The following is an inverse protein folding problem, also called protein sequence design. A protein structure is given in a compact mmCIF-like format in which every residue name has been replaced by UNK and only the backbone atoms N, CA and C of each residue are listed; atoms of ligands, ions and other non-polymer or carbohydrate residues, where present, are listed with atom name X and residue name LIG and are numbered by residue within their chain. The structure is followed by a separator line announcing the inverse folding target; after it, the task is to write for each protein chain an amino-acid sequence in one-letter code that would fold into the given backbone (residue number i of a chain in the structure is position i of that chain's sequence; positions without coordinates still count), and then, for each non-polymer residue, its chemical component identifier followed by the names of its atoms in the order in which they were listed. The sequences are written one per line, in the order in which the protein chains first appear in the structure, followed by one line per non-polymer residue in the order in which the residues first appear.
data_IF_008475199873
#
_entry.id   IF_008475199873
#
_cell.length_a   1.000
_cell.length_b   1.000
_cell.length_c   1.000
_cell.angle_alpha   90.00
_cell.angle_beta   90.00
_cell.angle_gamma   90.00
#
_symmetry.space_group_name_H-M   'P 1'
#
loop_
_entity.id
_entity.type
_entity.pdbx_description
1 polymer ?
#
# COMPACT_ATOMS: atom_id res chain seq x y z
N UNK A 1 -30.92 -24.92 11.82
CA UNK A 1 -30.13 -24.22 13.05
C UNK A 1 -28.61 -24.63 12.93
N UNK A 2 -28.18 -26.14 12.32
CA UNK A 2 -26.20 -25.85 11.69
C UNK A 2 -25.99 -25.54 10.80
N UNK A 3 -26.94 -25.13 8.98
CA UNK A 3 -26.87 -24.19 8.63
C UNK A 3 -26.48 -23.09 8.61
N UNK A 4 -27.11 -22.46 9.81
CA UNK A 4 -27.19 -21.34 10.46
C UNK A 4 -25.53 -20.66 11.00
N UNK A 5 -25.69 -21.23 11.97
CA UNK A 5 -23.93 -21.29 12.23
C UNK A 5 -22.70 -21.89 11.72
N UNK A 6 -23.03 -22.67 10.62
CA UNK A 6 -22.01 -22.70 9.56
C UNK A 6 -21.68 -21.21 8.52
N UNK A 7 -23.00 -21.06 8.33
CA UNK A 7 -23.00 -19.57 7.20
C UNK A 7 -22.33 -18.56 8.08
N UNK A 8 -22.44 -18.27 9.38
CA UNK A 8 -22.02 -17.35 10.26
C UNK A 8 -20.61 -17.63 10.63
N UNK A 9 -20.08 -18.71 10.98
CA UNK A 9 -18.58 -19.09 11.30
C UNK A 9 -17.77 -19.12 9.73
N UNK A 10 -18.34 -19.11 8.13
CA UNK A 10 -17.94 -19.07 6.97
C UNK A 10 -17.38 -17.85 6.78
N UNK A 11 -18.75 -16.76 7.44
CA UNK A 11 -18.89 -15.30 6.76
C UNK A 11 -17.41 -14.67 7.88
N UNK A 12 -17.55 -15.47 9.25
CA UNK A 12 -16.21 -14.63 10.69
C UNK A 12 -15.02 -14.50 9.91
N UNK A 13 -15.00 -16.23 9.30
CA UNK A 13 -13.46 -16.59 8.84
C UNK A 13 -13.49 -15.80 7.58
N UNK A 14 -13.97 -15.50 6.17
CA UNK A 14 -13.53 -14.61 5.27
C UNK A 14 -13.60 -13.54 5.69
N UNK A 15 -14.42 -12.45 6.26
CA UNK A 15 -13.87 -11.35 7.06
C UNK A 15 -12.60 -10.84 7.51
N UNK A 16 -12.15 -12.11 8.36
CA UNK A 16 -10.73 -11.42 8.78
C UNK A 16 -9.83 -11.71 7.98
N UNK A 17 -9.94 -13.11 7.28
CA UNK A 17 -8.78 -13.09 5.81
C UNK A 17 -9.06 -11.61 4.79
N UNK A 18 -10.27 -10.81 5.09
CA UNK A 18 -10.06 -9.53 4.00
C UNK A 18 -9.11 -8.76 4.31
N UNK A 19 -9.47 -8.41 6.62
CA UNK A 19 -8.94 -7.80 6.97
C UNK A 19 -7.25 -7.38 7.03
N UNK A 20 -6.98 -8.94 7.37
CA UNK A 20 -5.09 -8.97 7.20
C UNK A 20 -4.73 -9.45 5.79
N UNK A 21 -5.75 -9.63 4.86
CA UNK A 21 -5.50 -9.00 3.85
C UNK A 21 -4.69 -7.38 3.37
N UNK A 22 -5.52 -7.08 3.67
CA UNK A 22 -5.63 -5.43 3.43
C UNK A 22 -4.68 -4.65 4.60
N UNK A 23 -4.28 -5.24 5.60
CA UNK A 23 -2.90 -4.78 6.16
C UNK A 23 -2.08 -5.25 5.67
N UNK A 24 -1.58 -6.39 4.86
CA UNK A 24 -0.78 -6.57 4.44
C UNK A 24 -0.31 -6.00 2.88
N UNK A 25 -1.37 -5.53 2.43
CA UNK A 25 -1.28 -4.86 1.28
C UNK A 25 -0.84 -3.27 1.58
N UNK A 26 -1.05 -2.83 2.45
CA UNK A 26 -0.34 -1.76 3.33
C UNK A 26 0.67 -1.66 3.93
N UNK A 27 0.55 -2.63 4.85
CA UNK A 27 2.12 -2.17 5.42
C UNK A 27 3.71 -2.83 4.85
N UNK A 28 3.26 -3.74 3.58
CA UNK A 28 4.13 -4.07 2.85
C UNK A 28 5.01 -3.26 2.20
N UNK A 29 4.28 -2.25 1.10
CA UNK A 29 5.00 -1.18 0.78
C UNK A 29 5.48 0.16 1.46
N UNK A 30 4.96 0.35 2.65
CA UNK A 30 5.55 1.28 3.60
C UNK A 30 6.58 0.75 3.92
N UNK A 31 6.96 -0.53 4.01
CA UNK A 31 7.66 -1.29 5.32
C UNK A 31 8.62 -2.43 4.68
N UNK A 32 9.59 -1.47 3.84
CA UNK A 32 10.35 -2.88 3.46
C UNK A 32 11.63 -2.73 3.85
N UNK A 33 12.71 -3.89 3.97
CA UNK A 33 14.21 -4.04 4.46
C UNK A 33 14.44 -3.03 3.56
N UNK A 34 15.39 -2.52 2.45
CA UNK A 34 15.45 -1.95 1.90
C UNK A 34 15.02 0.00 2.55
N UNK A 35 14.17 0.00 2.61
CA UNK A 35 13.38 1.30 3.23
C UNK A 35 13.89 1.35 4.30
N UNK A 36 13.86 0.67 4.85
CA UNK A 36 14.25 0.77 6.45
C UNK A 36 15.81 1.15 6.40
N UNK A 37 16.53 0.73 5.94
CA UNK A 37 17.95 0.70 5.88
C UNK A 37 18.21 1.76 5.14
N UNK A 38 17.66 2.60 4.08
CA UNK A 38 17.78 4.00 3.73
C UNK A 38 17.65 4.81 5.12
N UNK A 39 15.83 4.82 5.56
CA UNK A 39 15.75 5.76 6.39
C UNK A 39 16.99 5.69 7.73
N UNK A 40 17.17 4.36 8.35
CA UNK A 40 18.45 4.50 8.96
C UNK A 40 19.82 5.01 8.81
N UNK A 41 19.85 4.99 7.49
CA UNK A 41 21.42 5.88 7.21
C UNK A 41 21.09 7.53 6.76
N UNK A 42 19.65 7.92 6.33
CA UNK A 42 19.68 9.07 6.30
C UNK A 42 19.17 9.92 7.30
N UNK A 43 18.16 9.17 7.85
CA UNK A 43 16.94 10.23 9.10
C UNK A 43 17.97 9.60 10.57
N UNK A 44 18.38 8.17 10.43
CA UNK A 44 18.95 8.00 12.01
C UNK A 44 18.04 6.91 12.86
N UNK A 45 18.43 6.31 13.88
CA UNK A 45 17.70 5.25 13.99
C UNK A 45 16.44 6.00 14.81
N UNK A 46 16.22 6.52 15.39
CA UNK A 46 15.10 7.55 16.42
C UNK A 46 14.08 7.38 15.40
N UNK A 47 14.02 7.95 14.22
CA UNK A 47 12.78 8.32 13.09
C UNK A 47 12.56 7.41 12.50
N UNK A 48 13.63 6.32 12.02
CA UNK A 48 13.20 5.01 11.76
C UNK A 48 12.67 3.96 12.49
N UNK A 49 12.37 4.00 13.46
CA UNK A 49 11.78 3.01 14.28
C UNK A 49 10.40 3.86 14.54
N UNK A 50 9.99 4.91 14.64
CA UNK A 50 9.01 5.75 14.95
C UNK A 50 8.35 5.39 13.98
N UNK A 51 8.69 5.77 12.24
CA UNK A 51 8.27 5.56 10.85
C UNK A 51 7.87 4.10 10.62
N UNK A 52 8.74 2.78 11.34
CA UNK A 52 7.84 1.42 11.13
C UNK A 52 6.85 1.22 11.95
N UNK A 53 6.91 1.88 12.98
CA UNK A 53 5.87 1.89 14.47
C UNK A 53 4.20 2.78 13.39
N UNK A 54 5.21 3.54 13.04
CA UNK A 54 3.82 4.13 12.68
C UNK A 54 3.15 3.70 11.38
N UNK A 55 3.95 2.69 10.43
CA UNK A 55 3.49 2.00 9.09
C UNK A 55 2.90 0.77 9.79
N UNK A 56 3.57 0.12 11.17
CA UNK A 56 2.76 -0.65 11.08
C UNK A 56 0.84 -0.25 11.90
N UNK A 57 1.34 0.63 12.58
CA UNK A 57 -0.30 0.71 13.15
C UNK A 57 -1.14 1.74 11.97
N UNK A 58 -0.70 2.18 10.93
CA UNK A 58 -1.45 1.97 9.36
C UNK A 58 -1.84 1.03 9.18
N UNK A 59 -1.36 0.15 8.93
CA UNK A 59 -1.70 -1.45 8.16
C UNK A 59 -2.83 -2.41 9.41
N UNK A 60 -2.21 -1.96 10.19
CA UNK A 60 -3.38 -2.60 11.42
C UNK A 60 -4.34 -1.90 11.25
N UNK A 61 -4.97 -0.46 11.98
CA UNK A 61 -5.72 -0.17 11.82
C UNK A 61 -6.38 0.30 10.71
N UNK A 62 -5.84 0.41 9.79
CA UNK A 62 -6.64 0.16 8.06
C UNK A 62 -7.19 -0.94 7.90
N UNK A 63 -6.91 -2.08 8.23
CA UNK A 63 -7.01 -3.73 8.04
C UNK A 63 -7.74 -3.61 8.40
N UNK A 64 -8.03 -3.45 10.51
CA UNK A 64 -8.97 -3.68 10.92
C UNK A 64 -10.34 -2.87 10.56
N UNK A 65 -10.39 -1.73 10.34
CA UNK A 65 -11.21 -0.88 9.57
C UNK A 65 -11.86 -1.54 8.26
N UNK A 66 -10.98 -2.03 7.22
CA UNK A 66 -11.90 -3.07 6.16
C UNK A 66 -11.67 -4.20 6.52
N UNK A 67 -11.67 -4.71 7.38
CA UNK A 67 -12.03 -6.40 8.09
C UNK A 67 -13.56 -6.42 8.62
N UNK A 68 -13.87 -5.17 9.50
CA UNK A 68 -15.00 -4.89 10.20
C UNK A 68 -16.08 -4.81 9.54
N UNK A 69 -15.97 -3.96 7.72
CA UNK A 69 -16.19 -3.54 6.27
C UNK A 69 -17.26 -5.10 6.05
N UNK A 70 -18.39 -4.91 5.57
CA UNK A 70 -18.72 -6.19 4.35
C UNK A 70 -18.42 -5.97 3.24
N UNK A 71 -17.29 -6.45 2.87
CA UNK A 71 -16.68 -5.70 1.48
C UNK A 71 -16.75 -7.06 0.55
N UNK A 72 -17.03 -8.39 0.75
CA UNK A 72 -17.00 -9.51 -0.21
C UNK A 72 -17.61 -9.02 -1.02
N UNK A 73 -18.35 -8.70 -1.42
CA UNK A 73 -18.88 -7.92 -2.71
C UNK A 73 -18.66 -6.99 -3.65
N UNK A 74 -17.49 -6.60 -3.28
CA UNK A 74 -16.60 -5.59 -4.05
C UNK A 74 -14.97 -6.80 -4.65
N UNK A 75 -15.28 -7.70 -4.20
CA UNK A 75 -14.06 -8.71 -4.88
C UNK A 75 -14.98 -9.25 -6.07
N UNK A 76 -13.43 -9.44 -7.26
CA UNK A 76 -13.78 -10.01 -8.34
C UNK A 76 -14.29 -11.42 -8.21
N UNK A 77 -15.24 -11.99 -8.98
CA UNK A 77 -15.65 -13.39 -8.51
C UNK A 77 -14.88 -14.22 -8.80
N UNK A 78 -13.92 -14.64 -9.27
CA UNK A 78 -12.87 -15.03 -9.99
C UNK A 78 -11.75 -15.20 -8.70
N UNK A 79 -11.67 -14.98 -7.81
CA UNK A 79 -11.07 -14.77 -6.53
C UNK A 79 -11.78 -15.28 -5.27
N UNK A 80 -13.17 -14.93 -5.42
CA UNK A 80 -14.21 -15.71 -4.34
C UNK A 80 -14.38 -17.04 -4.92
N UNK A 81 -14.74 -17.18 -5.74
CA UNK A 81 -14.94 -18.54 -6.40
C UNK A 81 -13.89 -19.72 -6.04
N UNK A 82 -12.91 -19.47 -6.01
CA UNK A 82 -11.68 -20.26 -6.12
C UNK A 82 -11.70 -20.59 -4.56
N UNK A 83 -12.37 -20.16 -3.71
CA UNK A 83 -12.28 -20.04 -1.77
C UNK A 83 -13.62 -20.80 -1.31
N UNK A 84 -14.51 -20.69 -2.68
CA UNK A 84 -15.86 -21.61 -2.01
C UNK A 84 -16.29 -23.06 -2.66
N UNK A 85 -15.95 -23.40 -3.73
CA UNK A 85 -15.72 -24.95 -3.96
C UNK A 85 -14.87 -25.46 -5.00
N UNK A 86 -13.88 -26.04 -4.22
CA UNK A 86 -13.48 -27.87 -4.99
C UNK A 86 -11.33 -26.77 -5.05
N UNK A 87 -11.33 -25.90 -3.68
CA UNK A 87 -9.88 -27.18 -3.57
C UNK A 87 -9.95 -28.59 -3.51
N UNK A 88 -9.96 -29.48 -4.36
CA UNK A 88 -9.77 -31.07 -4.22
C UNK A 88 -8.11 -30.32 -4.14
N UNK A 89 -8.02 -31.00 -2.82
CA UNK A 89 -6.97 -31.35 -2.23
C UNK A 89 -6.16 -32.06 -2.94
N UNK A 90 -5.54 -31.38 -4.57
CA UNK A 90 -5.30 -32.50 -5.59
C UNK A 90 -3.74 -33.06 -4.64
N UNK A 91 -3.48 -34.23 -4.31
CA UNK A 91 -2.15 -34.50 -3.14
C UNK A 91 -1.30 -34.59 -4.45
N UNK A 92 -0.92 -33.58 -4.59
CA UNK A 92 0.35 -33.93 -5.84
C UNK A 92 1.69 -34.72 -4.99
N UNK A 93 1.68 -36.18 -5.56
CA UNK A 93 2.48 -36.94 -4.58
C UNK A 93 3.59 -37.19 -5.17
N UNK A 94 4.07 -36.67 -6.08
CA UNK A 94 5.60 -36.24 -6.87
C UNK A 94 5.90 -35.16 -6.98
N UNK A 95 7.07 -35.24 -7.29
CA UNK A 95 8.04 -33.41 -7.44
C UNK A 95 8.01 -32.68 -8.16
N UNK A 96 7.59 -33.59 -9.41
CA UNK A 96 7.74 -33.18 -11.07
C UNK A 96 5.85 -32.68 -10.99
N UNK A 97 4.82 -33.31 -10.46
CA UNK A 97 3.91 -32.84 -10.47
C UNK A 97 3.56 -31.70 -9.51
N UNK A 98 4.09 -31.55 -8.81
CA UNK A 98 4.14 -30.21 -8.17
C UNK A 98 4.86 -28.94 -8.75
N UNK A 99 5.72 -29.15 -9.14
CA UNK A 99 6.82 -28.48 -10.04
C UNK A 99 5.68 -27.67 -11.28
N UNK A 100 5.18 -28.91 -11.88
CA UNK A 100 4.18 -28.34 -13.41
C UNK A 100 3.00 -27.41 -12.67
N UNK A 101 2.27 -28.17 -11.77
CA UNK A 101 1.70 -27.13 -11.43
C UNK A 101 2.16 -25.80 -10.76
N UNK A 102 2.61 -25.63 -9.61
CA UNK A 102 3.72 -24.34 -9.51
C UNK A 102 3.76 -23.77 -11.01
N UNK A 103 4.26 -23.81 -11.97
CA UNK A 103 4.16 -23.22 -13.16
C UNK A 103 3.36 -22.98 -14.20
N UNK A 104 2.75 -24.12 -14.19
CA UNK A 104 1.18 -23.93 -14.87
C UNK A 104 0.44 -22.67 -14.03
N UNK A 105 0.27 -22.76 -12.92
CA UNK A 105 -0.06 -21.50 -12.28
C UNK A 105 0.59 -20.24 -12.27
N UNK A 106 1.88 -20.32 -11.86
CA UNK A 106 2.33 -19.42 -12.06
C UNK A 106 2.44 -18.31 -13.67
N UNK A 107 2.14 -19.18 -14.64
CA UNK A 107 2.52 -18.59 -15.74
C UNK A 107 0.93 -18.29 -15.97
N UNK A 108 -0.26 -18.50 -15.50
CA UNK A 108 -1.43 -18.46 -15.56
C UNK A 108 -1.63 -16.91 -14.83
N UNK A 109 -1.21 -16.78 -13.67
CA UNK A 109 -1.23 -15.55 -12.74
C UNK A 109 -0.58 -14.94 -13.63
N UNK A 110 0.42 -14.62 -14.39
CA UNK A 110 1.28 -13.60 -15.09
C UNK A 110 1.05 -13.36 -16.72
N UNK A 111 0.15 -14.58 -16.87
CA UNK A 111 -1.13 -13.89 -18.07
C UNK A 111 -2.12 -12.75 -17.38
N UNK A 112 -2.86 -13.15 -16.41
CA UNK A 112 -3.68 -12.30 -15.77
C UNK A 112 -2.91 -10.63 -15.58
N UNK A 113 -2.26 -10.78 -15.20
CA UNK A 113 -1.82 -9.44 -14.57
C UNK A 113 -0.71 -8.71 -15.37
N UNK A 114 0.20 -9.23 -16.16
CA UNK A 114 1.19 -8.46 -16.97
C UNK A 114 0.68 -7.74 -17.64
N UNK A 115 -0.26 -7.32 -18.29
CA UNK A 115 -1.09 -5.86 -19.26
C UNK A 115 -1.69 -5.21 -17.99
N UNK A 116 -2.08 -5.38 -16.93
CA UNK A 116 -2.33 -4.24 -15.92
C UNK A 116 -1.02 -3.38 -15.41
N UNK A 117 0.04 -3.93 -15.55
CA UNK A 117 2.05 -4.02 -14.81
C UNK A 117 2.44 -2.65 -16.01
N UNK A 118 2.31 -3.65 -17.54
CA UNK A 118 2.78 -2.77 -18.16
C UNK A 118 1.83 -1.53 -18.41
N UNK A 119 0.75 -1.48 -18.36
CA UNK A 119 0.19 0.14 -18.53
C UNK A 119 0.21 0.99 -16.86
N UNK A 120 0.48 0.21 -16.11
CA UNK A 120 0.19 0.69 -14.39
C UNK A 120 1.70 1.55 -14.02
N UNK A 121 2.91 0.61 -14.48
CA UNK A 121 4.56 1.06 -14.49
C UNK A 121 4.27 2.57 -15.61
N UNK A 122 3.80 1.58 -17.22
CA UNK A 122 3.96 3.03 -18.36
C UNK A 122 3.18 4.21 -17.91
N UNK A 123 2.12 4.35 -17.45
CA UNK A 123 1.56 5.80 -16.98
C UNK A 123 2.48 6.08 -15.23
N UNK A 124 2.93 5.43 -14.53
CA UNK A 124 3.79 6.01 -13.76
C UNK A 124 4.75 7.02 -14.37
N UNK A 125 5.53 6.07 -14.87
CA UNK A 125 6.59 6.27 -15.49
C UNK A 125 6.06 7.68 -16.40
N UNK A 126 5.03 7.60 -17.55
CA UNK A 126 5.41 8.84 -17.93
C UNK A 126 4.70 10.08 -16.56
N UNK A 127 3.96 10.39 -16.00
CA UNK A 127 3.49 11.39 -14.83
C UNK A 127 5.19 11.82 -13.94
N UNK A 128 5.97 10.55 -13.72
CA UNK A 128 7.42 11.11 -13.14
C UNK A 128 8.27 11.68 -14.16
N UNK A 129 8.19 11.71 -15.14
CA UNK A 129 8.81 12.81 -16.46
C UNK A 129 8.36 14.14 -16.21
N UNK A 130 7.16 14.09 -16.10
CA UNK A 130 6.05 15.61 -16.10
C UNK A 130 6.52 16.16 -15.05
N UNK A 131 6.37 15.74 -13.75
CA UNK A 131 6.21 16.73 -12.59
C UNK A 131 7.86 16.96 -11.86
N UNK A 132 7.85 18.32 -12.47
CA UNK A 132 9.30 18.27 -11.17
C UNK A 132 9.61 18.64 -10.35
N UNK A 133 10.33 17.77 -9.62
CA UNK A 133 10.62 18.49 -8.15
C UNK A 133 10.81 19.07 -7.52
N UNK A 134 11.21 20.53 -8.41
CA UNK A 134 10.80 21.82 -7.58
C UNK A 134 9.51 22.67 -7.79
N UNK A 135 8.80 21.88 -8.50
CA UNK A 135 7.36 22.50 -8.60
C UNK A 135 6.76 21.77 -7.36
N UNK A 136 6.50 20.55 -7.16
CA UNK A 136 6.17 19.62 -6.06
C UNK A 136 6.74 20.50 -4.90
N UNK A 137 7.74 20.95 -4.14
CA UNK A 137 8.55 22.00 -3.63
C UNK A 137 7.81 22.80 -3.27
N UNK A 138 7.91 23.68 -4.68
CA UNK A 138 7.27 24.93 -4.31
C UNK A 138 5.86 25.33 -3.78
N UNK A 139 4.72 24.04 -4.15
CA UNK A 139 3.63 23.89 -4.33
C UNK A 139 3.35 23.51 -2.33
N UNK A 140 3.94 22.76 -2.05
CA UNK A 140 4.57 22.22 -0.53
C UNK A 140 4.73 23.00 0.42
N UNK A 141 5.82 24.26 0.31
CA UNK A 141 6.24 24.57 1.10
C UNK A 141 5.50 26.45 1.04
N UNK A 142 4.59 26.91 0.05
CA UNK A 142 3.78 27.82 0.51
C UNK A 142 2.37 27.63 1.33
N UNK A 143 2.09 25.75 1.69
CA UNK A 143 0.92 25.41 1.91
C UNK A 143 0.60 26.12 3.81
N UNK A 144 1.74 25.85 4.65
CA UNK A 144 1.82 25.62 5.89
C UNK A 144 0.91 24.77 6.70
N UNK A 145 0.21 24.58 7.18
CA UNK A 145 -0.36 23.96 7.66
C UNK A 145 -1.18 22.19 6.59
N UNK A 146 -1.37 22.79 5.43
CA UNK A 146 -1.94 22.04 4.71
C UNK A 146 -1.13 21.55 3.97
N UNK A 147 0.57 21.65 4.20
CA UNK A 147 1.62 20.58 3.70
C UNK A 147 1.35 19.35 3.56
N UNK A 148 1.09 18.93 4.51
CA UNK A 148 0.46 17.35 4.75
C UNK A 148 -0.32 16.68 3.84
N UNK A 149 -1.29 17.63 4.18
CA UNK A 149 -2.52 16.72 2.88
C UNK A 149 -2.12 17.21 1.19
N UNK A 150 -1.71 18.01 1.50
CA UNK A 150 -0.91 18.26 -0.46
C UNK A 150 0.15 17.55 -0.47
N UNK A 151 1.11 17.37 0.49
CA UNK A 151 2.07 16.48 -0.20
C UNK A 151 1.47 15.38 -0.25
N UNK A 152 1.02 14.56 0.29
CA UNK A 152 -0.05 13.13 0.55
C UNK A 152 -0.46 12.88 -1.17
N UNK A 153 -1.47 14.31 -1.28
CA UNK A 153 -2.56 14.10 -2.28
C UNK A 153 -1.61 14.02 -3.84
N UNK A 154 -0.17 15.00 -3.58
CA UNK A 154 0.77 14.93 -4.80
C UNK A 154 1.35 13.97 -5.47
N UNK A 155 1.63 12.91 -3.58
CA UNK A 155 2.26 11.47 -3.98
C UNK A 155 1.54 10.49 -4.39
N UNK A 156 0.61 10.59 -4.56
CA UNK A 156 -0.44 9.44 -5.00
C UNK A 156 -0.19 9.58 -6.34
N UNK A 157 -0.22 10.12 -7.69
CA UNK A 157 -0.15 10.14 -8.84
C UNK A 157 1.37 9.88 -9.36
N UNK A 158 2.59 9.53 -8.48
CA UNK A 158 3.77 9.77 -8.70
C UNK A 158 4.04 7.84 -8.34
N UNK A 159 4.92 7.45 -8.80
CA UNK A 159 5.13 6.09 -8.91
C UNK A 159 6.69 6.39 -9.25
N UNK A 160 8.06 5.33 -7.77
CA UNK A 160 8.71 5.81 -7.19
C UNK A 160 9.51 4.04 -7.14
N UNK A 161 10.57 3.84 -7.50
CA UNK A 161 11.51 2.84 -6.37
C UNK A 161 11.56 3.44 -5.28
N UNK A 162 11.69 2.47 -4.22
CA UNK A 162 11.99 2.67 -2.89
C UNK A 162 13.24 3.62 -2.67
N UNK A 163 14.66 3.11 -3.83
CA UNK A 163 15.79 3.59 -3.74
C UNK A 163 15.68 5.39 -4.12
N UNK A 164 14.38 5.67 -4.49
CA UNK A 164 14.37 7.24 -5.25
C UNK A 164 13.94 8.40 -4.33
N UNK A 165 12.43 7.49 -3.80
CA UNK A 165 11.36 8.04 -2.86
C UNK A 165 12.35 8.41 -1.31
N UNK A 166 13.13 7.18 -0.77
CA UNK A 166 13.90 8.05 0.55
C UNK A 166 15.01 9.30 0.34
N UNK A 167 15.67 9.22 -0.99
CA UNK A 167 16.19 10.35 -1.24
C UNK A 167 15.82 11.55 -1.45
N UNK A 168 14.32 11.77 -2.39
CA UNK A 168 13.76 12.75 -2.11
C UNK A 168 13.34 13.61 -1.21
N UNK A 169 12.85 12.52 -0.30
CA UNK A 169 12.07 12.72 0.74
C UNK A 169 13.48 13.77 1.85
N UNK A 170 14.32 12.80 1.52
CA UNK A 170 15.72 13.75 2.75
C UNK A 170 16.34 14.68 1.97
N UNK A 171 16.09 15.66 0.37
CA UNK A 171 16.70 16.84 -0.30
C UNK A 171 15.32 17.25 -0.11
N UNK A 172 13.94 17.14 0.28
CA UNK A 172 12.83 17.66 0.39
C UNK A 172 13.21 18.65 1.75
N UNK A 173 13.23 17.86 2.61
CA UNK A 173 13.48 17.90 3.95
C UNK A 173 14.83 18.84 4.59
N UNK A 174 15.63 18.94 3.77
CA UNK A 174 16.87 19.37 4.01
C UNK A 174 16.84 20.77 3.40
N UNK A 175 15.75 21.39 2.42
CA UNK A 175 15.31 21.87 1.44
C UNK A 175 13.84 23.06 2.24
N UNK A 176 14.05 22.64 3.77
CA UNK A 176 13.39 23.49 5.00
C UNK A 176 11.71 22.90 5.12
N UNK A 177 11.60 21.56 4.31
CA UNK A 177 10.12 20.83 4.34
C UNK A 177 9.78 20.17 5.98
N UNK A 178 9.07 20.36 6.23
CA UNK A 178 8.57 19.54 7.86
C UNK A 178 8.98 18.04 7.25
N UNK A 179 9.41 17.67 8.39
CA UNK A 179 9.67 16.30 8.34
C UNK A 179 8.38 15.21 8.06
N UNK A 180 7.59 15.57 9.35
CA UNK A 180 6.54 14.94 9.02
C UNK A 180 5.82 14.87 7.33
N UNK A 181 5.67 15.89 6.78
CA UNK A 181 5.31 16.38 5.46
C UNK A 181 6.19 15.63 4.40
N UNK A 182 7.56 15.45 4.57
CA UNK A 182 8.20 14.92 3.58
C UNK A 182 7.71 13.19 3.82
N UNK A 183 7.62 12.45 5.05
CA UNK A 183 7.75 11.39 5.64
C UNK A 183 6.26 11.04 5.05
N UNK A 184 5.32 12.29 4.92
CA UNK A 184 3.92 11.76 4.33
C UNK A 184 4.17 11.55 2.96
N UNK A 185 4.59 12.28 2.37
CA UNK A 185 4.96 12.34 0.50
C UNK A 185 5.40 11.22 0.03
N UNK A 186 6.36 10.83 0.95
CA UNK A 186 7.09 9.60 1.04
C UNK A 186 5.88 7.86 1.12
N UNK A 187 5.54 7.77 1.79
CA UNK A 187 4.36 7.06 2.43
C UNK A 187 3.11 7.21 1.31
N UNK A 188 2.66 8.29 0.45
CA UNK A 188 1.75 8.08 0.02
C UNK A 188 2.67 7.82 -1.46
N UNK A 189 3.97 8.03 -1.98
CA UNK A 189 4.27 7.54 -3.39
C UNK A 189 4.19 5.64 -3.07
N UNK A 190 5.00 5.46 -1.93
CA UNK A 190 5.10 4.21 -1.56
C UNK A 190 3.91 3.49 -1.90
N UNK A 191 2.62 3.46 -0.84
CA UNK A 191 1.44 2.69 -0.88
C UNK A 191 0.58 3.60 -1.44
N UNK A 192 -0.03 4.41 -2.02
CA UNK A 192 -1.29 4.98 -2.84
C UNK A 192 -0.47 5.05 -4.24
N UNK A 193 0.42 4.46 -4.73
CA UNK A 193 1.02 5.04 -6.20
C UNK A 193 -0.36 4.35 -7.15
N UNK A 194 -0.54 5.38 -8.20
CA UNK A 194 -1.56 4.99 -9.43
C UNK A 194 -1.45 4.45 -10.42
N UNK A 195 -0.30 3.13 -10.26
CA UNK A 195 0.26 2.33 -10.51
C UNK A 195 -0.54 1.28 -10.06
N UNK A 196 -0.35 1.12 -8.80
CA UNK A 196 -1.08 -0.13 -7.83
C UNK A 196 -2.21 -0.22 -7.44
N UNK A 197 -3.06 1.26 -8.27
CA UNK A 197 -4.74 1.13 -8.45
C UNK A 197 -4.93 0.36 -9.32
N UNK A 198 -4.08 0.35 -10.45
CA UNK A 198 -4.08 0.34 -11.90
C UNK A 198 -4.36 -1.42 -11.58
N UNK A 199 -3.22 -1.84 -11.09
CA UNK A 199 -3.17 -3.29 -10.79
C UNK A 199 -3.80 -4.14 -10.08
N UNK A 200 -4.54 -3.43 -8.74
CA UNK A 200 -5.91 -3.61 -8.32
C UNK A 200 -7.04 -3.99 -8.42
N UNK A 201 -7.14 -2.59 -9.56
CA UNK A 201 -8.60 -2.93 -10.64
C UNK A 201 -8.77 -4.78 -10.74
N UNK A 202 -7.58 -5.51 -11.11
CA UNK A 202 -8.00 -6.75 -11.83
C UNK A 202 -8.66 -7.52 -10.32
N UNK A 203 -8.55 -7.30 -9.09
CA UNK A 203 -8.58 -7.84 -7.89
C UNK A 203 -9.59 -7.25 -7.11
N UNK A 204 -10.33 -6.14 -7.42
CA UNK A 204 -11.00 -5.32 -6.58
C UNK A 204 -12.03 -4.29 -7.60
N UNK A 205 -13.06 -3.99 -7.65
CA UNK A 205 -14.13 -2.99 -7.73
C UNK A 205 -13.54 -1.56 -7.29
N UNK A 206 -13.75 -0.65 -8.24
CA UNK A 206 -13.37 0.57 -8.03
C UNK A 206 -13.83 1.12 -7.03
N UNK A 207 -14.75 1.04 -6.44
CA UNK A 207 -15.25 1.28 -5.01
C UNK A 207 -14.89 0.88 -3.41
N UNK A 208 -14.29 -0.11 -3.88
CA UNK A 208 -12.89 -1.17 -2.77
C UNK A 208 -11.88 -0.57 -2.77
N UNK A 209 -11.19 -0.04 -3.81
CA UNK A 209 -9.87 0.82 -4.30
C UNK A 209 -10.02 1.86 -3.77
N UNK A 210 -10.98 3.26 -3.70
CA UNK A 210 -11.31 4.30 -3.43
C UNK A 210 -11.36 4.30 -1.88
N UNK A 211 -11.98 3.20 -1.38
CA UNK A 211 -12.21 3.08 0.21
C UNK A 211 -10.65 2.89 1.07
N UNK A 212 -10.20 2.06 0.26
CA UNK A 212 -8.86 1.78 0.35
C UNK A 212 -7.86 2.83 0.41
N UNK A 213 -7.69 3.64 -0.39
CA UNK A 213 -6.96 5.23 -0.37
C UNK A 213 -7.13 5.71 0.09
N UNK A 214 -8.70 6.11 0.12
CA UNK A 214 -9.02 7.08 0.93
C UNK A 214 -9.01 6.59 2.74
N UNK A 215 -9.09 5.30 3.56
CA UNK A 215 -8.61 5.50 4.58
C UNK A 215 -7.11 5.28 4.68
N UNK A 216 -6.26 4.70 3.91
CA UNK A 216 -4.90 5.03 3.95
C UNK A 216 -4.10 6.17 4.17
N UNK A 217 -4.61 7.38 3.03
CA UNK A 217 -4.85 8.58 2.83
C UNK A 217 -4.44 9.05 4.08
N UNK A 218 -6.11 9.02 4.86
CA UNK A 218 -6.05 9.72 5.89
C UNK A 218 -5.34 9.19 7.07
N UNK A 219 -5.33 8.06 7.32
CA UNK A 219 -3.81 7.64 7.94
C UNK A 219 -2.78 8.02 7.93
N UNK A 220 -1.97 8.33 6.75
CA UNK A 220 -0.62 8.83 6.20
C UNK A 220 -0.83 10.30 6.61
N UNK A 221 -2.04 10.98 6.35
CA UNK A 221 -1.67 12.31 6.69
C UNK A 221 -1.89 12.63 8.39
N UNK A 222 -2.98 11.99 8.84
CA UNK A 222 -2.43 11.71 10.43
C UNK A 222 -0.96 11.68 11.13
N UNK A 223 -0.49 10.29 10.47
CA UNK A 223 0.88 9.86 10.78
C UNK A 223 1.72 11.51 10.10
N UNK A 224 1.47 12.00 9.28
CA UNK A 224 2.49 13.06 9.17
C UNK A 224 2.43 14.41 9.66
N UNK A 225 1.17 14.51 10.65
CA UNK A 225 0.92 15.54 11.68
C UNK A 225 1.99 15.32 12.84
N UNK A 226 1.76 13.69 13.28
CA UNK A 226 2.41 13.50 14.30
C UNK A 226 4.23 13.80 14.13
N UNK A 227 4.03 13.16 12.87
CA UNK A 227 6.06 13.58 13.07
C UNK A 227 6.20 14.89 12.64
N UNK A 228 5.27 16.08 12.30
CA UNK A 228 5.35 17.68 12.76
C UNK A 228 5.39 18.00 13.86
N UNK A 229 4.50 17.20 14.55
CA UNK A 229 4.79 17.59 16.11
C UNK A 229 5.34 17.07 16.49
N UNK A 230 6.57 16.04 16.42
CA UNK A 230 7.24 15.23 17.32
C UNK A 230 8.76 15.55 16.71
N UNK A 231 8.99 16.49 15.65
CA UNK A 231 10.11 16.71 15.04
C UNK A 231 10.48 17.75 15.75
N UNK A 232 10.45 18.39 16.74
CA UNK A 232 11.64 18.99 17.44
C UNK A 232 12.17 18.10 18.83
N UNK A 233 11.42 17.26 19.14
CA UNK A 233 11.90 16.28 20.20
C UNK A 233 12.76 15.16 19.77
N UNK A 234 12.52 14.49 18.01
CA UNK A 234 13.57 13.83 17.22
C UNK A 234 14.97 14.03 16.55
N UNK A 235 14.63 15.49 16.55
CA UNK A 235 16.18 16.28 15.81
C UNK A 235 16.70 17.22 17.26
#
# INVERSE_FOLDING_TARGET
KNNTIIKEHCHYIMRNSIGVAFSFLITSPLINEYLVVLMLGFFGWKITVLYVLSGLMIGVVSGLILGRMNLDQYLVADFVENKAGKSKEESYSTFTSRFRFGWDESVSITKKIWLWVLIGVGVGAAIHNYIPQEMIQRIISKTGIFSVPIATILGVPMYGSCAAIVPIAVVLFQKGMPLGTALAFMMAIAALSLPEAIMLRRAMRLQLIILFFGITTLAIIATGYLFNFLQNILI
#
